data_IF_696618306913
#
_entry.id   IF_696618306913
#
_cell.length_a   1.000
_cell.length_b   1.000
_cell.length_c   1.000
_cell.angle_alpha   90.00
_cell.angle_beta   90.00
_cell.angle_gamma   90.00
#
_symmetry.space_group_name_H-M   'P 1'
#
loop_
_entity.id
_entity.type
_entity.pdbx_description
1 polymer ?
#
# COMPACT_ATOMS: atom_id res chain seq x y z
N UNK A 1 -9.96 9.52 0.13
CA UNK A 1 -8.80 9.92 -0.89
C UNK A 1 -7.06 10.06 -0.15
N UNK A 2 -6.48 9.26 -0.42
CA UNK A 2 -4.99 9.48 -0.01
C UNK A 2 -4.63 10.70 -0.52
N UNK A 3 -4.30 12.22 0.33
CA UNK A 3 -3.58 12.69 0.07
C UNK A 3 -1.95 12.54 -1.06
N UNK A 4 -2.27 12.92 -2.06
CA UNK A 4 -0.77 12.98 -3.22
C UNK A 4 0.63 13.08 -2.15
N UNK A 5 1.83 11.87 -1.93
CA UNK A 5 2.98 12.40 -1.35
C UNK A 5 3.45 13.11 -2.40
N UNK A 6 3.76 14.51 -1.55
CA UNK A 6 5.15 15.32 -2.26
C UNK A 6 6.37 14.30 -2.37
N UNK A 7 6.89 14.23 -3.64
CA UNK A 7 8.27 14.13 -4.08
C UNK A 7 8.87 14.56 -3.08
N UNK A 8 9.53 13.86 -1.85
CA UNK A 8 10.93 14.52 -1.31
C UNK A 8 12.29 14.17 -2.27
N UNK A 9 12.24 15.26 -2.72
CA UNK A 9 13.70 15.58 -3.13
C UNK A 9 15.03 15.33 -2.33
N UNK A 10 16.08 15.38 -2.34
CA UNK A 10 17.24 14.53 -1.24
C UNK A 10 16.78 13.51 -0.58
N UNK A 11 17.28 12.48 -0.65
CA UNK A 11 17.68 11.23 -0.03
C UNK A 11 18.58 11.21 0.81
N UNK A 12 18.86 12.43 2.25
CA UNK A 12 20.09 12.07 3.23
C UNK A 12 19.34 11.08 3.53
N UNK A 13 19.96 9.66 4.01
CA UNK A 13 19.87 8.40 4.24
C UNK A 13 20.06 8.54 5.81
N UNK A 14 18.71 8.77 6.17
CA UNK A 14 18.57 9.01 8.25
C UNK A 14 19.45 7.75 8.74
N UNK A 15 20.57 7.76 9.16
CA UNK A 15 20.43 6.43 10.27
C UNK A 15 19.29 6.69 11.26
N UNK A 16 19.63 5.49 11.43
CA UNK A 16 18.74 5.09 12.39
C UNK A 16 19.10 4.36 13.51
N UNK A 17 18.93 4.57 14.49
CA UNK A 17 19.20 3.82 15.87
C UNK A 17 18.61 2.95 16.57
N UNK A 18 18.99 1.98 17.49
CA UNK A 18 18.45 0.84 18.03
C UNK A 18 16.74 1.34 18.58
N UNK A 19 17.12 2.81 19.15
CA UNK A 19 15.58 3.74 19.31
C UNK A 19 14.80 3.81 18.30
N UNK A 20 14.93 4.09 17.29
CA UNK A 20 14.72 4.59 16.04
C UNK A 20 13.70 3.60 15.83
N UNK A 21 14.33 1.88 15.65
CA UNK A 21 13.66 1.17 15.14
C UNK A 21 13.16 0.31 16.48
N UNK A 22 13.18 0.93 17.84
CA UNK A 22 12.32 -0.05 18.37
C UNK A 22 10.97 0.81 18.05
N UNK A 23 11.30 2.18 18.22
CA UNK A 23 9.39 2.88 18.28
C UNK A 23 9.03 2.53 17.09
N UNK A 24 9.62 2.37 15.77
CA UNK A 24 9.09 1.66 14.65
C UNK A 24 8.13 0.69 14.60
N UNK A 25 9.02 0.04 15.68
CA UNK A 25 8.01 -1.33 15.78
C UNK A 25 6.91 -0.97 16.79
N UNK A 26 7.14 -0.37 17.52
CA UNK A 26 5.87 -0.01 18.61
C UNK A 26 4.61 0.53 17.46
N UNK A 27 4.90 1.37 16.76
CA UNK A 27 3.85 2.23 15.36
C UNK A 27 3.75 1.32 14.77
N UNK A 28 4.14 -0.11 14.24
CA UNK A 28 3.59 -0.88 13.58
C UNK A 28 2.65 -1.66 14.03
N UNK A 29 2.79 -2.05 14.94
CA UNK A 29 2.05 -3.00 15.97
C UNK A 29 0.84 -2.04 16.81
N UNK A 30 0.64 -0.61 16.85
CA UNK A 30 -0.56 0.48 17.19
C UNK A 30 -0.09 1.68 16.72
N UNK A 31 -0.37 2.13 15.84
CA UNK A 31 -0.05 3.42 15.35
C UNK A 31 -1.07 4.23 15.79
N UNK A 32 -1.51 4.05 16.76
CA UNK A 32 -2.77 4.88 17.76
C UNK A 32 -1.92 5.05 18.73
N UNK A 33 -0.59 4.58 19.31
CA UNK A 33 0.07 4.58 20.23
C UNK A 33 0.53 5.77 21.16
N UNK A 34 0.57 6.68 22.20
CA UNK A 34 0.79 8.03 22.32
C UNK A 34 1.97 7.84 22.84
N UNK A 35 3.04 9.40 22.38
CA UNK A 35 3.80 9.32 22.87
C UNK A 35 4.64 9.01 24.06
N UNK A 36 3.69 9.28 24.93
CA UNK A 36 4.22 8.61 26.52
C UNK A 36 3.93 6.92 26.45
N UNK A 37 3.07 6.24 25.98
CA UNK A 37 2.97 4.66 25.77
C UNK A 37 4.56 4.50 25.48
N UNK A 38 4.82 5.44 24.51
CA UNK A 38 6.07 4.76 23.35
C UNK A 38 7.60 5.11 24.49
N UNK A 39 7.54 5.99 25.10
CA UNK A 39 8.51 6.51 26.05
C UNK A 39 8.58 5.53 27.03
N UNK A 40 7.66 4.82 27.51
CA UNK A 40 7.64 4.10 28.40
C UNK A 40 8.23 2.80 28.12
N UNK A 41 8.17 2.30 27.06
CA UNK A 41 8.47 0.94 26.51
C UNK A 41 10.26 0.80 25.65
N UNK A 42 10.43 2.67 25.51
CA UNK A 42 11.63 2.54 24.90
C UNK A 42 12.74 2.95 25.72
N UNK A 43 12.23 3.30 27.06
CA UNK A 43 12.39 4.18 28.13
C UNK A 43 13.46 5.25 28.13
N UNK A 44 12.69 6.32 27.72
CA UNK A 44 12.88 7.34 27.22
C UNK A 44 12.25 8.52 27.64
N UNK A 45 12.52 9.83 27.79
CA UNK A 45 11.04 10.69 28.12
C UNK A 45 10.40 10.97 26.65
N UNK A 46 9.17 11.81 26.93
CA UNK A 46 8.56 11.75 25.44
C UNK A 46 9.24 13.00 24.99
N UNK A 47 9.49 13.53 25.40
CA UNK A 47 10.18 15.17 24.11
C UNK A 47 11.36 14.53 23.07
N UNK A 48 12.24 13.29 23.30
CA UNK A 48 13.35 12.53 22.88
C UNK A 48 12.44 11.88 21.53
N UNK A 49 11.15 11.29 22.08
CA UNK A 49 10.32 10.27 21.34
C UNK A 49 9.79 11.11 20.36
N UNK A 50 9.13 12.00 21.04
CA UNK A 50 8.78 13.20 19.94
C UNK A 50 9.12 13.38 19.04
N UNK A 51 10.72 13.94 19.14
CA UNK A 51 11.55 14.02 18.07
C UNK A 51 12.07 13.41 17.03
N UNK A 52 12.45 12.13 17.70
CA UNK A 52 12.63 11.16 16.79
C UNK A 52 11.31 10.72 15.66
N UNK A 53 10.29 10.58 16.47
CA UNK A 53 9.38 10.59 15.35
C UNK A 53 9.02 10.80 14.17
N UNK A 54 8.69 12.57 14.50
CA UNK A 54 9.18 13.68 13.88
C UNK A 54 10.38 13.91 12.83
N UNK A 55 11.09 13.44 13.26
CA UNK A 55 12.32 13.26 12.01
C UNK A 55 11.99 12.07 11.57
N UNK A 56 11.49 11.01 11.68
CA UNK A 56 11.21 9.80 10.48
C UNK A 56 10.47 10.12 9.75
N UNK A 57 8.95 10.96 10.10
CA UNK A 57 8.40 11.43 9.56
C UNK A 57 8.76 12.37 8.00
N UNK A 58 9.44 13.33 8.82
CA UNK A 58 9.69 14.13 7.77
C UNK A 58 11.09 13.81 6.55
N UNK A 59 11.72 12.72 7.80
CA UNK A 59 12.52 11.78 6.43
C UNK A 59 11.90 10.87 5.44
N UNK A 60 10.77 10.91 5.93
CA UNK A 60 9.46 9.78 4.71
C UNK A 60 10.40 7.99 5.15
N UNK A 61 10.88 7.76 6.38
CA UNK A 61 10.75 6.43 6.96
C UNK A 61 9.36 6.32 7.72
N UNK A 62 8.69 7.03 8.26
CA UNK A 62 7.41 6.95 8.16
C UNK A 62 6.52 7.52 6.97
N UNK A 63 6.24 7.02 6.30
CA UNK A 63 5.35 7.35 4.87
C UNK A 63 3.97 7.55 5.64
N UNK A 64 3.35 7.11 5.98
CA UNK A 64 1.72 7.30 6.27
C UNK A 64 1.61 6.87 7.80
N UNK A 65 0.36 6.62 8.35
CA UNK A 65 -0.39 6.02 9.63
C UNK A 65 -1.64 5.18 8.56
N UNK A 66 -1.49 3.97 8.53
CA UNK A 66 -2.75 3.48 7.67
C UNK A 66 -3.61 2.65 8.97
N UNK A 67 -4.98 2.78 8.64
CA UNK A 67 -5.95 1.61 8.91
C UNK A 67 -6.40 0.77 8.51
N UNK A 68 -6.14 -0.64 8.91
CA UNK A 68 -6.60 -1.77 8.25
C UNK A 68 -7.86 -2.29 8.80
N UNK A 69 -8.65 -2.43 7.50
CA UNK A 69 -10.00 -2.02 7.48
C UNK A 69 -10.44 -4.27 7.39
N UNK A 70 -11.13 -4.49 7.91
CA UNK A 70 -11.77 -5.76 8.03
C UNK A 70 -12.48 -6.11 6.67
N UNK A 71 -12.11 -5.94 5.49
CA UNK A 71 -12.88 -5.88 4.18
C UNK A 71 -14.43 -6.57 3.88
N UNK A 72 -14.43 -7.86 5.17
CA UNK A 72 -15.68 -8.86 4.77
C UNK A 72 -16.88 -7.71 5.78
N UNK A 73 -16.45 -7.20 6.79
CA UNK A 73 -17.36 -5.97 7.62
C UNK A 73 -17.69 -4.43 6.62
N UNK A 74 -17.12 -4.81 5.76
CA UNK A 74 -17.52 -3.64 4.91
C UNK A 74 -17.84 -3.62 3.44
N UNK A 75 -18.47 -5.38 3.12
CA UNK A 75 -19.52 -5.63 2.27
C UNK A 75 -18.63 -6.23 1.08
N UNK A 76 -16.90 -6.14 1.65
CA UNK A 76 -15.77 -6.30 0.45
C UNK A 76 -15.23 -7.91 0.72
N UNK A 77 -16.26 -8.98 0.59
CA UNK A 77 -15.61 -10.68 1.67
C UNK A 77 -14.84 -11.01 0.19
N UNK A 78 -14.66 -10.87 -0.76
CA UNK A 78 -14.43 -11.60 -2.37
C UNK A 78 -12.75 -10.56 -2.34
N UNK A 79 -11.75 -11.30 -2.10
CA UNK A 79 -10.57 -10.61 -2.15
C UNK A 79 -9.99 -11.58 -3.57
N UNK A 80 -8.95 -10.91 -4.74
CA UNK A 80 -8.48 -11.73 -5.49
C UNK A 80 -7.61 -10.58 -5.76
N UNK A 81 -6.32 -11.98 -6.14
CA UNK A 81 -4.84 -11.44 -6.85
C UNK A 81 -5.27 -11.27 -8.32
N UNK A 82 -4.71 -10.74 -8.75
CA UNK A 82 -4.57 -10.64 -10.26
C UNK A 82 -3.18 -9.94 -10.90
N UNK A 83 -2.96 -10.88 -11.78
CA UNK A 83 -1.47 -10.63 -11.76
C UNK A 83 -2.01 -10.22 -13.56
N UNK A 84 -1.22 -8.94 -13.85
CA UNK A 84 -1.46 -8.16 -15.30
C UNK A 84 0.06 -8.27 -15.81
N UNK A 85 0.30 -9.00 -17.36
CA UNK A 85 0.93 -8.48 -18.45
C UNK A 85 0.37 -7.39 -19.21
N UNK A 86 1.84 -6.76 -19.44
CA UNK A 86 0.79 -5.63 -20.38
C UNK A 86 1.56 -6.13 -22.33
N UNK A 87 0.98 -5.59 -22.87
CA UNK A 87 1.14 -6.05 -24.83
C UNK A 87 2.56 -5.08 -24.62
N UNK A 88 3.02 -4.12 -24.51
CA UNK A 88 4.03 -3.02 -24.57
C UNK A 88 4.56 -2.73 -23.47
N UNK A 89 5.91 -3.17 -23.10
CA UNK A 89 6.70 -3.18 -21.68
C UNK A 89 7.73 -2.15 -22.10
N UNK A 90 6.91 -0.36 -22.11
CA UNK A 90 7.64 0.76 -21.76
C UNK A 90 7.58 1.26 -20.52
N UNK A 91 8.48 2.56 -19.68
CA UNK A 91 8.11 3.17 -18.80
C UNK A 91 6.84 4.15 -18.76
N UNK A 92 6.72 4.26 -19.94
CA UNK A 92 5.38 5.35 -20.07
C UNK A 92 3.77 4.31 -19.87
N UNK A 93 3.63 2.86 -20.16
CA UNK A 93 2.80 2.21 -20.51
C UNK A 93 2.70 1.63 -19.25
N UNK A 94 3.56 1.45 -18.20
CA UNK A 94 3.23 1.13 -16.61
C UNK A 94 3.16 2.03 -16.01
N UNK A 95 3.48 3.64 -16.30
CA UNK A 95 2.83 4.66 -15.43
C UNK A 95 1.67 4.79 -15.55
N UNK A 96 1.36 4.85 -16.71
CA UNK A 96 -0.29 5.20 -16.94
C UNK A 96 -1.01 3.66 -16.49
N UNK A 97 -0.78 2.85 -16.66
CA UNK A 97 -1.65 1.47 -16.05
C UNK A 97 -1.31 1.78 -14.64
N UNK A 98 -0.42 1.56 -13.79
CA UNK A 98 -0.59 2.40 -12.49
C UNK A 98 -1.35 3.43 -12.06
N UNK A 99 -1.19 4.64 -12.22
CA UNK A 99 -2.24 5.89 -12.57
C UNK A 99 -3.18 5.39 -12.71
N UNK A 100 -4.16 4.41 -13.96
CA UNK A 100 -4.99 3.88 -14.09
C UNK A 100 -5.89 3.31 -12.63
N UNK A 101 -4.67 2.26 -12.28
CA UNK A 101 -5.24 0.90 -10.84
C UNK A 101 -5.88 2.12 -10.12
N UNK A 102 -4.63 3.33 -9.83
CA UNK A 102 -5.52 3.94 -8.72
C UNK A 102 -6.48 4.71 -8.69
N UNK A 103 -7.10 4.77 -9.42
CA UNK A 103 -8.50 5.65 -9.64
C UNK A 103 -9.72 4.53 -9.47
N UNK A 104 -9.01 3.02 -9.46
CA UNK A 104 -10.38 2.17 -9.26
C UNK A 104 -10.45 1.49 -7.94
N UNK A 105 -11.69 2.11 -7.06
CA UNK A 105 -11.86 2.13 -5.63
C UNK A 105 -11.51 0.16 -5.09
N UNK A 106 -11.87 -0.71 -6.08
CA UNK A 106 -11.87 -2.10 -6.33
C UNK A 106 -10.46 -2.28 -6.00
N UNK A 107 -9.18 -1.58 -6.48
CA UNK A 107 -7.75 -1.88 -6.73
C UNK A 107 -7.30 -1.22 -5.18
N UNK A 108 -7.03 -2.49 -4.14
CA UNK A 108 -6.51 -1.53 -2.70
C UNK A 108 -4.80 -1.49 -3.06
N UNK A 109 -4.40 -2.45 -3.40
CA UNK A 109 -3.06 -2.54 -3.68
C UNK A 109 -2.33 -2.71 -4.97
N UNK A 110 -1.50 -2.00 -5.68
CA UNK A 110 -0.53 -2.29 -7.00
C UNK A 110 0.93 -2.39 -6.94
N UNK A 111 1.44 -3.24 -7.43
CA UNK A 111 2.88 -3.76 -7.39
C UNK A 111 3.25 -3.44 -8.91
N UNK A 112 4.14 -3.00 -8.95
CA UNK A 112 5.00 -3.20 -10.29
C UNK A 112 6.24 -4.64 -10.31
N UNK A 113 5.87 -5.93 -10.70
CA UNK A 113 6.80 -7.00 -10.49
C UNK A 113 7.51 -7.23 -11.09
N UNK A 114 8.69 -8.34 -11.50
CA UNK A 114 9.65 -8.94 -12.34
C UNK A 114 9.35 -10.37 -12.50
N UNK A 115 9.30 -10.87 -13.47
CA UNK A 115 9.12 -12.11 -13.58
C UNK A 115 8.07 -12.81 -14.85
N UNK A 116 6.73 -13.29 -14.94
CA UNK A 116 5.94 -13.56 -16.10
C UNK A 116 5.36 -12.57 -16.49
N UNK A 117 4.86 -11.75 -15.35
CA UNK A 117 3.46 -10.64 -15.04
C UNK A 117 4.15 -9.50 -14.57
N UNK A 118 3.90 -8.30 -14.81
CA UNK A 118 4.43 -6.96 -14.74
C UNK A 118 4.16 -6.03 -13.78
N UNK A 119 2.36 -6.55 -13.10
CA UNK A 119 1.89 -6.09 -11.93
C UNK A 119 1.14 -7.53 -11.53
N UNK A 120 1.07 -6.95 -10.01
CA UNK A 120 0.60 -7.32 -9.08
C UNK A 120 -0.37 -6.29 -8.25
N UNK A 121 -1.68 -6.58 -8.83
CA UNK A 121 -3.01 -6.27 -8.02
C UNK A 121 -3.55 -6.87 -6.46
N UNK A 122 -4.05 -6.32 -5.50
CA UNK A 122 -4.97 -6.70 -4.70
C UNK A 122 -6.37 -6.22 -4.91
N UNK A 123 -7.43 -7.34 -5.37
CA UNK A 123 -8.62 -6.17 -5.37
C UNK A 123 -9.89 -6.94 -4.73
N UNK A 124 -10.22 -6.13 -4.31
CA UNK A 124 -11.79 -6.73 -3.30
C UNK A 124 -13.26 -6.41 -3.50
N UNK A 125 -13.94 -7.18 -3.60
CA UNK A 125 -14.95 -7.25 -4.26
C UNK A 125 -16.18 -7.27 -3.11
N UNK A 126 -17.59 -6.99 -3.48
CA UNK A 126 -18.71 -7.26 -3.03
C UNK A 126 -18.80 -8.94 -3.06
N UNK A 127 -18.70 -9.67 -4.71
CA UNK A 127 -19.51 -10.01 -5.05
C UNK A 127 -18.44 -10.86 -6.35
N UNK A 128 -18.72 -12.14 -6.80
CA UNK A 128 -18.39 -12.98 -7.88
C UNK A 128 -18.92 -11.77 -9.06
N UNK A 129 -20.06 -11.45 -8.84
CA UNK A 129 -20.49 -10.64 -10.25
C UNK A 129 -20.14 -9.42 -10.00
N UNK A 130 -19.80 -9.11 -9.05
CA UNK A 130 -19.26 -7.40 -8.62
C UNK A 130 -18.05 -7.26 -9.32
N UNK A 131 -16.70 -8.51 -8.79
CA UNK A 131 -15.74 -9.01 -9.40
C UNK A 131 -15.67 -9.06 -11.06
N UNK A 132 -16.67 -10.02 -11.54
CA UNK A 132 -16.56 -9.92 -13.52
C UNK A 132 -17.25 -9.00 -13.62
N UNK A 133 -17.89 -7.48 -12.92
CA UNK A 133 -18.17 -6.44 -13.61
C UNK A 133 -16.44 -5.25 -13.59
N UNK A 134 -15.87 -5.66 -12.41
CA UNK A 134 -14.88 -5.01 -12.27
C UNK A 134 -13.91 -5.91 -13.69
N UNK A 135 -13.76 -6.91 -13.39
CA UNK A 135 -12.83 -7.45 -14.10
C UNK A 135 -13.14 -7.07 -16.20
N UNK A 136 -14.33 -6.79 -16.42
CA UNK A 136 -14.38 -6.58 -17.76
C UNK A 136 -15.00 -5.45 -18.24
N UNK A 137 -15.23 -4.50 -17.46
CA UNK A 137 -15.55 -3.22 -17.54
C UNK A 137 -14.82 -1.90 -17.02
N UNK A 138 -14.11 -2.37 -16.30
CA UNK A 138 -13.26 -1.30 -15.66
C UNK A 138 -11.62 -1.94 -16.09
N UNK A 139 -11.21 -2.74 -15.34
CA UNK A 139 -9.26 -3.81 -15.56
C UNK A 139 -9.45 -3.87 -16.88
N UNK A 140 -10.10 -4.85 -17.85
CA UNK A 140 -10.26 -5.26 -19.10
C UNK A 140 -10.10 -3.74 -20.24
N UNK A 141 -10.80 -2.98 -20.02
CA UNK A 141 -10.94 -1.68 -20.87
C UNK A 141 -9.64 -0.89 -20.71
N UNK A 142 -8.61 -0.95 -19.63
CA UNK A 142 -7.34 -0.36 -19.43
C UNK A 142 -6.66 -0.74 -20.67
N UNK A 143 -6.17 0.68 -21.41
CA UNK A 143 -5.09 0.15 -22.44
C UNK A 143 -3.73 -0.96 -22.40
N UNK A 144 -3.18 -1.64 -23.60
CA UNK A 144 -2.17 -2.16 -23.44
C UNK A 144 -2.30 -3.47 -22.72
N UNK A 145 -3.26 -3.65 -21.92
CA UNK A 145 -3.20 -4.93 -20.94
C UNK A 145 -3.33 -6.41 -22.29
N UNK A 146 -1.94 -6.98 -21.78
CA UNK A 146 -1.86 -8.26 -22.28
C UNK A 146 -2.71 -9.92 -22.12
N UNK A 147 -2.42 -9.71 -20.59
CA UNK A 147 -3.04 -11.47 -20.30
C UNK A 147 -3.21 -11.02 -18.54
N UNK A 148 -4.07 -10.84 -18.02
CA UNK A 148 -4.90 -11.44 -16.96
C UNK A 148 -4.70 -12.44 -16.26
N UNK A 149 -4.12 -12.62 -15.00
CA UNK A 149 -4.35 -14.05 -14.13
C UNK A 149 -5.36 -13.84 -13.08
N UNK A 150 -6.43 -14.42 -12.22
CA UNK A 150 -6.95 -13.99 -11.59
C UNK A 150 -6.78 -15.00 -10.59
N UNK A 151 -6.68 -14.86 -9.23
CA UNK A 151 -5.88 -15.74 -8.04
C UNK A 151 -7.06 -15.18 -6.98
N UNK A 152 -8.21 -16.33 -6.82
CA UNK A 152 -9.14 -16.17 -5.72
C UNK A 152 -8.42 -16.57 -4.47
N UNK A 153 -8.64 -15.52 -3.28
CA UNK A 153 -8.74 -16.12 -1.91
C UNK A 153 -8.88 -16.62 -1.55
N UNK A 154 -9.06 -18.04 -0.99
CA UNK A 154 -10.03 -18.60 -0.10
C UNK A 154 -9.90 -18.40 1.67
N UNK A 155 -8.92 -17.46 1.95
CA UNK A 155 -8.76 -17.54 3.50
C UNK A 155 -7.50 -17.02 3.76
N UNK A 156 -7.51 -15.75 4.93
CA UNK A 156 -6.46 -15.24 5.53
C UNK A 156 -6.14 -15.30 6.56
#
# INVERSE_FOLDING_TARGET
MPRPIKKAESTVSLSLDSKDIAILKLLQQNARATVKEIADQVHLSTTPVHERIKRMEESGVIKQYATLVDHTKVKKGLMVICYVSLKQHDKTAGGKFIKRMHELNEVIECYNISGEFDFMLKVVAESMDAYYDFHVNKLSQAENIGHVQSVFVMGV
#
